data_IF_431534723908
#
_entry.id   IF_431534723908
#
_cell.length_a   1.000
_cell.length_b   1.000
_cell.length_c   1.000
_cell.angle_alpha   90.00
_cell.angle_beta   90.00
_cell.angle_gamma   90.00
#
_symmetry.space_group_name_H-M   'P 1'
#
loop_
_entity.id
_entity.type
_entity.pdbx_description
1 polymer ?
#
# COMPACT_ATOMS: atom_id res chain seq x y z
N UNK A 1 -25.44 25.65 9.36
CA UNK A 1 -24.29 25.11 8.67
C UNK A 1 -23.01 25.39 9.17
N UNK A 2 -21.93 25.28 9.59
CA UNK A 2 -20.45 25.99 9.93
C UNK A 2 -19.89 25.25 8.61
N UNK A 3 -19.20 25.57 8.07
CA UNK A 3 -18.05 25.49 7.21
C UNK A 3 -16.73 25.08 7.44
N UNK A 4 -16.34 24.31 8.06
CA UNK A 4 -15.20 24.29 9.37
C UNK A 4 -14.29 23.73 8.09
N UNK A 5 -13.70 24.95 7.40
CA UNK A 5 -12.33 24.96 6.35
C UNK A 5 -11.05 24.99 7.51
N UNK A 6 -10.58 23.66 7.18
CA UNK A 6 -9.34 23.11 7.95
C UNK A 6 -8.06 23.80 6.98
N UNK A 7 -7.56 24.77 7.39
CA UNK A 7 -6.75 25.42 6.92
C UNK A 7 -5.44 24.41 7.04
N UNK A 8 -4.15 23.81 6.18
CA UNK A 8 -3.16 23.00 7.13
C UNK A 8 -2.56 23.93 7.72
N UNK A 9 -2.07 23.23 9.26
CA UNK A 9 -1.03 24.23 9.37
C UNK A 9 0.53 22.98 9.30
N UNK A 10 1.72 23.53 10.22
CA UNK A 10 2.62 23.05 10.51
C UNK A 10 2.63 21.48 11.33
N UNK A 11 1.23 21.96 12.32
CA UNK A 11 0.79 20.84 12.86
C UNK A 11 -0.20 19.78 12.88
N UNK A 12 -1.00 20.23 11.66
CA UNK A 12 -1.96 18.99 11.33
C UNK A 12 -1.67 18.40 9.71
N UNK A 13 -0.07 18.54 9.95
CA UNK A 13 0.78 17.74 8.58
C UNK A 13 0.67 16.48 8.83
N UNK A 14 -0.07 15.38 8.07
CA UNK A 14 -0.49 14.01 8.53
C UNK A 14 0.45 13.12 7.25
N UNK A 15 0.70 12.27 7.69
CA UNK A 15 0.96 11.14 6.49
C UNK A 15 0.25 9.91 6.90
N UNK A 16 -0.09 9.15 6.36
CA UNK A 16 -0.55 8.45 6.08
C UNK A 16 -0.13 7.35 4.58
N UNK A 17 1.00 6.35 5.13
CA UNK A 17 1.43 5.61 4.91
C UNK A 17 0.51 3.97 4.51
N UNK A 18 -0.54 3.76 5.54
CA UNK A 18 -1.45 3.14 5.52
C UNK A 18 -2.76 3.86 5.63
N UNK A 19 -3.99 3.56 4.99
CA UNK A 19 -5.54 4.29 5.66
C UNK A 19 -6.36 3.84 6.94
N UNK A 20 -7.05 4.26 6.96
CA UNK A 20 -8.10 3.77 7.64
C UNK A 20 -10.03 3.53 7.37
N UNK A 21 -9.83 3.07 6.11
CA UNK A 21 -11.09 2.38 5.17
C UNK A 21 -11.30 1.20 4.58
N UNK A 22 -12.01 1.07 4.52
CA UNK A 22 -11.77 -0.16 3.91
C UNK A 22 -11.45 0.08 2.01
N UNK A 23 -10.68 -1.06 1.95
CA UNK A 23 -10.54 -1.97 0.63
C UNK A 23 -12.34 -1.76 -0.47
N UNK A 24 -11.72 -1.00 -1.59
CA UNK A 24 -13.15 -0.99 -2.03
C UNK A 24 -12.91 -1.50 -3.43
N UNK A 25 -14.11 -1.64 -4.37
CA UNK A 25 -13.63 -2.72 -5.58
C UNK A 25 -13.94 -1.44 -6.86
N UNK A 26 -12.79 -0.80 -7.22
CA UNK A 26 -12.71 0.28 -8.51
C UNK A 26 -13.19 -0.46 -9.35
N UNK A 27 -13.34 -1.61 -9.76
CA UNK A 27 -14.26 -2.27 -11.29
C UNK A 27 -15.48 -2.74 -10.86
N UNK A 28 -16.33 -2.89 -9.41
CA UNK A 28 -17.36 -2.98 -9.45
C UNK A 28 -18.32 -2.64 -10.16
N UNK A 29 -18.56 -1.58 -10.64
CA UNK A 29 -19.54 -0.78 -11.34
C UNK A 29 -18.91 -0.44 -12.65
N UNK A 30 -18.06 -0.93 -13.05
CA UNK A 30 -17.43 -0.64 -14.42
C UNK A 30 -17.86 -2.39 -15.06
N UNK A 31 -18.67 -1.58 -16.39
CA UNK A 31 -19.22 -2.72 -17.15
C UNK A 31 -17.83 -3.67 -17.41
N UNK A 32 -18.48 -4.96 -18.01
CA UNK A 32 -17.58 -6.00 -18.96
C UNK A 32 -17.03 -5.63 -20.30
N UNK A 33 -16.17 -4.97 -20.22
CA UNK A 33 -15.73 -4.78 -21.72
C UNK A 33 -15.10 -6.46 -22.12
N UNK A 34 -14.50 -5.91 -23.53
CA UNK A 34 -14.58 -7.07 -24.30
C UNK A 34 -13.03 -7.60 -24.14
N UNK A 35 -12.52 -8.19 -24.50
CA UNK A 35 -11.02 -9.07 -23.78
C UNK A 35 -9.82 -8.18 -24.62
N UNK A 36 -10.02 -7.27 -25.25
CA UNK A 36 -9.12 -6.50 -25.74
C UNK A 36 -9.22 -4.85 -25.35
N UNK A 37 -9.95 -4.50 -24.05
CA UNK A 37 -9.76 -2.92 -23.87
C UNK A 37 -9.81 -2.71 -22.39
N UNK A 38 -8.49 -1.82 -21.90
CA UNK A 38 -8.22 -1.35 -21.34
C UNK A 38 -8.98 -0.71 -20.66
N UNK A 39 -9.24 -0.89 -19.02
CA UNK A 39 -10.02 0.16 -18.04
C UNK A 39 -8.57 1.07 -17.37
N UNK A 40 -8.65 2.54 -17.65
CA UNK A 40 -8.20 3.67 -17.26
C UNK A 40 -8.24 4.11 -15.84
N UNK A 41 -7.61 4.25 -14.49
CA UNK A 41 -8.37 4.38 -13.14
C UNK A 41 -7.52 5.63 -12.89
N UNK A 42 -8.12 7.14 -12.25
CA UNK A 42 -7.38 7.89 -11.74
C UNK A 42 -7.44 7.57 -10.44
N UNK A 43 -6.50 7.71 -9.34
CA UNK A 43 -6.63 7.19 -7.84
C UNK A 43 -6.04 8.61 -7.51
N UNK A 44 -6.49 9.80 -7.18
CA UNK A 44 -5.52 11.35 -6.83
C UNK A 44 -5.90 11.09 -5.18
N UNK A 45 -4.87 11.83 -4.57
CA UNK A 45 -4.83 11.12 -2.75
C UNK A 45 -4.44 10.17 -2.25
N UNK A 46 -4.54 9.03 -3.12
CA UNK A 46 -4.27 7.99 -2.62
C UNK A 46 -3.10 7.44 -2.26
N UNK A 47 -3.07 7.14 -1.02
CA UNK A 47 -1.26 6.43 -0.45
C UNK A 47 -1.73 5.61 -0.07
N UNK A 48 -2.13 4.90 0.06
CA UNK A 48 -2.43 3.24 0.64
C UNK A 48 -3.00 2.26 -1.05
N UNK A 49 -1.91 1.53 -0.85
CA UNK A 49 -2.64 0.60 -2.22
C UNK A 49 -3.53 -0.43 -2.00
N UNK A 50 -4.60 -0.74 -0.57
CA UNK A 50 -5.67 -1.56 -0.73
C UNK A 50 -6.62 -1.65 -1.05
N UNK A 51 -7.30 -0.24 -1.85
CA UNK A 51 -8.39 -0.66 -2.85
C UNK A 51 -8.17 -1.37 -4.27
N UNK A 52 -6.68 -1.07 -4.83
CA UNK A 52 -5.99 -1.87 -5.66
C UNK A 52 -5.80 -2.86 -5.29
N UNK A 53 -5.14 -3.11 -4.21
CA UNK A 53 -5.02 -4.66 -3.29
C UNK A 53 -6.03 -5.55 -3.58
N UNK A 54 -7.91 -5.01 -3.70
CA UNK A 54 -8.63 -5.65 -3.59
C UNK A 54 -9.58 -5.59 -4.63
N UNK A 55 -9.99 -5.16 -5.58
CA UNK A 55 -10.36 -4.55 -6.49
C UNK A 55 -10.41 -5.48 -7.23
N UNK A 56 -8.97 -5.92 -7.49
CA UNK A 56 -8.76 -6.55 -8.66
C UNK A 56 -8.51 -7.92 -8.34
N UNK A 57 -7.96 -7.97 -6.69
CA UNK A 57 -8.29 -9.48 -6.23
C UNK A 57 -10.01 -9.97 -7.12
N UNK A 58 -10.37 -9.28 -6.44
CA UNK A 58 -11.57 -9.89 -6.99
C UNK A 58 -12.11 -9.88 -8.44
N UNK A 59 -11.00 -9.78 -9.02
CA UNK A 59 -10.87 -9.68 -10.61
C UNK A 59 -9.41 -10.75 -10.97
N UNK A 60 -9.05 -11.32 -10.02
CA UNK A 60 -7.61 -11.89 -9.99
C UNK A 60 -6.49 -10.71 -10.25
N UNK A 61 -6.46 -9.77 -10.79
CA UNK A 61 -5.29 -9.02 -11.00
C UNK A 61 -4.46 -7.46 -10.41
N UNK A 62 -4.56 -7.59 -8.90
CA UNK A 62 -3.78 -6.27 -7.69
C UNK A 62 -2.74 -5.54 -7.93
N UNK A 63 -3.15 -4.48 -6.87
CA UNK A 63 -1.60 -3.14 -7.36
C UNK A 63 -1.39 -2.24 -6.11
N UNK A 64 -0.28 -1.45 -6.02
CA UNK A 64 0.05 -0.36 -5.90
C UNK A 64 1.73 0.08 -5.74
N UNK A 65 2.24 -0.38 -4.34
CA UNK A 65 3.25 0.56 -3.72
C UNK A 65 4.58 -0.23 -4.49
N UNK A 66 5.42 0.73 -4.75
CA UNK A 66 7.34 0.57 -5.62
C UNK A 66 7.65 -0.55 -4.92
N UNK A 67 7.98 -0.57 -3.58
CA UNK A 67 8.66 -1.10 -2.52
C UNK A 67 8.10 -2.56 -2.33
N UNK A 68 7.14 -2.50 -2.22
CA UNK A 68 6.01 -3.16 -1.80
C UNK A 68 6.04 -4.19 -3.27
N UNK A 69 5.91 -4.01 -4.15
CA UNK A 69 5.62 -4.03 -5.43
C UNK A 69 6.72 -5.05 -5.58
N UNK A 70 7.83 -4.35 -6.18
CA UNK A 70 9.60 -4.70 -6.16
C UNK A 70 9.80 -6.32 -5.34
N UNK A 71 9.77 -5.88 -4.35
CA UNK A 71 9.90 -7.54 -3.38
C UNK A 71 8.25 -8.28 -3.84
N UNK A 72 7.13 -8.18 -4.45
CA UNK A 72 6.13 -8.93 -4.42
C UNK A 72 6.68 -9.86 -6.09
N UNK A 73 7.35 -8.51 -6.84
CA UNK A 73 7.23 -9.18 -8.13
C UNK A 73 9.05 -10.57 -7.62
N UNK A 74 9.46 -10.21 -7.10
CA UNK A 74 10.71 -10.58 -7.11
C UNK A 74 10.74 -11.52 -6.00
N UNK A 75 9.45 -11.98 -5.20
CA UNK A 75 9.43 -12.82 -4.55
C UNK A 75 7.68 -13.82 -5.46
N UNK A 76 7.50 -13.52 -6.37
CA UNK A 76 6.37 -14.08 -7.24
C UNK A 76 6.17 -15.71 -6.90
N UNK A 77 7.08 -16.74 -6.92
CA UNK A 77 7.45 -17.99 -6.43
C UNK A 77 6.55 -18.48 -5.20
N UNK A 78 7.50 -17.63 -4.14
CA UNK A 78 7.14 -17.61 -3.13
C UNK A 78 5.88 -17.56 -2.14
N UNK A 79 4.85 -16.84 -3.18
CA UNK A 79 3.10 -16.76 -3.42
C UNK A 79 2.71 -18.07 -3.26
N UNK A 80 3.07 -18.85 -4.40
CA UNK A 80 2.62 -20.49 -4.41
C UNK A 80 3.08 -21.39 -3.51
N UNK A 81 4.12 -21.17 -2.71
CA UNK A 81 4.85 -22.48 -2.35
C UNK A 81 4.47 -22.36 -0.33
N UNK A 82 4.75 -23.68 -0.51
CA UNK A 82 4.30 -23.67 1.15
C UNK A 82 5.57 -23.97 1.93
N UNK A 83 6.76 -23.96 1.42
CA UNK A 83 8.13 -24.01 1.83
C UNK A 83 8.20 -23.09 3.54
N UNK A 84 8.34 -23.47 4.63
CA UNK A 84 8.74 -22.20 5.55
C UNK A 84 9.51 -20.97 5.33
N UNK A 85 10.52 -21.11 4.18
CA UNK A 85 11.22 -20.00 4.19
C UNK A 85 10.41 -18.89 2.75
N UNK A 86 9.76 -19.24 2.36
CA UNK A 86 8.66 -18.56 1.18
C UNK A 86 7.61 -17.54 2.47
N UNK A 87 7.22 -18.57 3.19
CA UNK A 87 5.85 -17.97 4.15
C UNK A 87 6.63 -16.64 4.98
N UNK A 88 8.14 -17.30 5.65
CA UNK A 88 9.10 -16.10 6.09
C UNK A 88 9.32 -14.87 5.54
N UNK A 89 9.61 -14.90 4.01
CA UNK A 89 9.61 -13.69 3.07
C UNK A 89 8.08 -13.16 2.40
N UNK A 90 7.32 -13.65 2.31
CA UNK A 90 5.56 -13.29 2.84
C UNK A 90 5.61 -12.62 4.14
N UNK A 91 5.72 -12.77 4.98
CA UNK A 91 5.61 -12.15 6.42
C UNK A 91 6.73 -11.03 6.60
N UNK A 92 7.84 -10.85 6.34
CA UNK A 92 8.91 -10.24 6.69
C UNK A 92 7.86 -8.76 5.03
N UNK A 93 7.55 -8.99 4.18
CA UNK A 93 6.49 -7.95 2.98
C UNK A 93 5.44 -7.32 3.55
N UNK A 94 4.54 -8.63 4.35
CA UNK A 94 3.71 -7.72 5.15
C UNK A 94 4.18 -7.23 6.31
N UNK A 95 5.05 -6.79 7.15
CA UNK A 95 5.61 -6.36 7.65
C UNK A 95 6.09 -5.07 7.60
N UNK A 96 6.80 -4.91 6.83
CA UNK A 96 7.29 -4.11 5.79
C UNK A 96 5.99 -3.09 5.36
N UNK A 97 4.95 -3.58 5.25
CA UNK A 97 3.53 -2.69 4.84
C UNK A 97 3.12 -2.54 5.39
N UNK A 98 2.92 -2.97 6.98
CA UNK A 98 1.45 -2.89 7.96
C UNK A 98 2.33 -2.29 9.25
N UNK A 99 3.34 -2.73 9.48
CA UNK A 99 4.08 -2.43 11.08
C UNK A 99 4.77 -1.09 10.88
N UNK A 100 4.70 -0.44 11.80
CA UNK A 100 5.25 0.31 12.39
C UNK A 100 7.01 0.38 13.49
N UNK A 101 6.54 -0.70 13.66
CA UNK A 101 8.15 -1.23 14.51
C UNK A 101 8.03 -2.90 13.46
N UNK A 102 9.59 -3.44 12.85
CA UNK A 102 9.56 -4.30 12.88
C UNK A 102 11.03 -5.03 12.97
N UNK A 103 11.47 -6.45 12.96
CA UNK A 103 12.64 -7.18 12.82
C UNK A 103 13.26 -6.29 12.56
N UNK A 104 14.83 -6.28 12.82
CA UNK A 104 16.04 -5.76 12.39
C UNK A 104 16.40 -6.44 11.03
N UNK A 105 15.81 -7.98 10.72
CA UNK A 105 15.93 -9.00 9.52
C UNK A 105 15.03 -8.01 8.37
N UNK A 106 13.95 -7.75 8.47
CA UNK A 106 12.82 -7.07 7.75
C UNK A 106 13.30 -5.70 7.38
N UNK A 107 14.38 -5.07 8.10
CA UNK A 107 14.73 -3.72 7.92
C UNK A 107 15.69 -3.60 7.01
N UNK A 108 16.74 -4.58 7.28
CA UNK A 108 17.53 -5.27 5.77
C UNK A 108 17.37 -5.67 4.50
N UNK A 109 15.83 -6.21 4.69
CA UNK A 109 15.63 -6.56 3.25
C UNK A 109 14.63 -4.97 2.64
N UNK A 110 14.31 -4.29 3.65
CA UNK A 110 14.05 -3.27 2.97
C UNK A 110 15.18 -2.17 2.41
N UNK A 111 16.18 -2.21 3.08
CA UNK A 111 17.55 -1.84 2.72
C UNK A 111 17.95 -1.83 1.19
N UNK A 112 18.52 -3.34 0.96
CA UNK A 112 18.46 -4.59 0.27
C UNK A 112 17.60 -3.73 -0.95
N UNK A 113 16.65 -3.92 -0.98
CA UNK A 113 16.07 -3.90 -1.84
C UNK A 113 15.77 -2.25 -2.43
N UNK A 114 15.91 -1.24 -1.97
CA UNK A 114 15.82 0.36 -1.79
C UNK A 114 16.93 0.67 -2.88
N UNK A 115 18.09 0.02 -2.11
CA UNK A 115 19.95 -0.10 -2.82
C UNK A 115 19.15 -1.01 -4.39
N UNK A 116 19.06 -2.19 -4.81
CA UNK A 116 18.35 -2.74 -6.13
C UNK A 116 17.63 -1.34 -6.49
N UNK A 117 16.48 -0.87 -6.13
CA UNK A 117 15.64 0.49 -6.90
C UNK A 117 16.85 1.44 -7.07
N UNK A 118 17.52 1.66 -6.54
CA UNK A 118 18.24 2.77 -6.76
C UNK A 118 19.22 2.73 -7.71
N UNK A 119 19.71 1.36 -8.12
CA UNK A 119 20.58 0.72 -8.90
C UNK A 119 20.18 0.61 -10.44
N UNK A 120 18.26 0.25 -10.66
CA UNK A 120 18.24 0.14 -11.73
C UNK A 120 17.11 1.46 -12.14
N UNK A 121 16.89 2.52 -11.65
CA UNK A 121 16.24 3.73 -11.64
C UNK A 121 16.83 5.02 -12.06
N UNK A 122 18.51 4.38 -12.60
CA UNK A 122 19.66 5.79 -13.54
C UNK A 122 19.19 6.84 -14.22
N UNK A 123 17.55 6.04 -15.40
CA UNK A 123 17.20 6.87 -15.87
C UNK A 123 15.42 6.48 -16.32
N UNK A 124 14.67 6.81 -17.11
CA UNK A 124 13.56 5.81 -17.59
C UNK A 124 13.71 5.08 -18.07
N UNK A 125 14.57 5.02 -19.28
CA UNK A 125 15.01 3.87 -19.96
C UNK A 125 15.36 2.67 -19.15
N UNK A 126 16.64 2.93 -18.28
CA UNK A 126 17.35 1.98 -17.56
C UNK A 126 16.06 1.27 -16.88
N UNK A 127 15.21 1.80 -16.36
CA UNK A 127 13.71 1.32 -15.53
C UNK A 127 12.96 0.64 -16.27
N UNK A 128 12.75 1.54 -17.70
CA UNK A 128 11.78 0.39 -18.82
C UNK A 128 12.55 -1.25 -18.67
N UNK A 129 13.47 -0.63 -19.21
CA UNK A 129 14.71 -2.12 -19.42
C UNK A 129 14.47 -3.11 -18.02
N UNK A 130 13.90 -2.85 -17.08
CA UNK A 130 14.28 -3.40 -15.52
C UNK A 130 13.41 -4.50 -15.36
N UNK A 131 12.96 -5.31 -14.39
CA UNK A 131 11.86 -6.43 -14.31
C UNK A 131 10.91 -5.54 -13.69
N UNK A 132 11.06 -4.20 -13.39
CA UNK A 132 10.00 -3.67 -12.46
C UNK A 132 9.12 -2.70 -13.35
N UNK A 133 9.03 -2.97 -15.07
CA UNK A 133 8.75 -1.78 -16.19
C UNK A 133 7.00 -2.33 -16.25
N UNK A 134 6.44 -2.86 -15.59
CA UNK A 134 4.94 -2.58 -15.27
C UNK A 134 4.64 -1.65 -14.76
N UNK A 135 4.97 -1.24 -14.03
CA UNK A 135 5.33 -0.20 -13.19
C UNK A 135 6.01 1.03 -13.85
N UNK A 136 5.63 2.72 -13.95
CA UNK A 136 6.38 3.81 -15.41
C UNK A 136 5.93 4.57 -14.65
N UNK A 137 7.20 5.65 -14.74
CA UNK A 137 6.59 7.59 -14.20
C UNK A 137 6.52 8.26 -15.34
N UNK A 138 5.50 8.79 -14.86
CA UNK A 138 4.70 9.94 -15.69
C UNK A 138 6.10 11.12 -15.92
N UNK A 139 6.60 11.69 -15.09
CA UNK A 139 8.33 12.08 -15.58
C UNK A 139 9.19 12.17 -14.68
N UNK A 140 10.32 12.67 -15.30
CA UNK A 140 12.30 12.12 -14.88
C UNK A 140 11.57 12.63 -13.25
N UNK A 141 11.45 14.01 -13.09
CA UNK A 141 11.49 14.29 -12.18
C UNK A 141 10.39 13.47 -11.18
N UNK A 142 9.67 12.88 -11.07
CA UNK A 142 8.62 11.70 -10.49
C UNK A 142 9.61 10.62 -9.79
N UNK A 143 10.45 10.63 -10.39
CA UNK A 143 11.72 9.31 -10.93
C UNK A 143 12.63 9.92 -9.93
N UNK A 144 13.36 11.02 -9.92
CA UNK A 144 14.21 11.77 -9.46
C UNK A 144 13.61 12.17 -7.54
N UNK A 145 12.76 12.10 -7.08
CA UNK A 145 11.66 12.32 -6.18
C UNK A 145 11.52 11.00 -5.32
N UNK A 146 11.39 10.21 -5.97
CA UNK A 146 10.86 9.02 -5.17
C UNK A 146 12.16 8.13 -5.58
N UNK A 147 13.57 8.32 -5.68
CA UNK A 147 14.98 7.76 -5.57
C UNK A 147 15.33 9.00 -4.03
N UNK A 148 15.01 9.81 -3.86
CA UNK A 148 15.21 10.83 -2.66
C UNK A 148 14.43 10.20 -1.48
N UNK A 149 13.71 9.40 -1.82
CA UNK A 149 12.78 8.30 -0.81
C UNK A 149 13.63 7.20 -0.46
N UNK A 150 13.63 6.36 -1.12
CA UNK A 150 14.81 5.15 -1.45
C UNK A 150 16.23 5.12 -0.57
N UNK A 151 16.93 6.46 -1.38
CA UNK A 151 17.76 6.54 -0.30
C UNK A 151 17.54 6.77 1.36
N UNK A 152 17.02 7.76 1.35
CA UNK A 152 16.31 7.63 2.90
C UNK A 152 16.11 6.27 3.71
N UNK A 153 15.43 5.29 2.70
CA UNK A 153 15.02 3.39 3.24
C UNK A 153 16.53 3.09 3.07
N UNK A 154 17.32 3.13 2.34
CA UNK A 154 18.80 2.26 2.24
C UNK A 154 19.37 2.84 3.50
N UNK A 155 19.73 3.73 4.19
CA UNK A 155 20.30 4.65 5.26
C UNK A 155 19.63 4.66 6.39
N UNK A 156 20.48 4.29 7.38
CA UNK A 156 19.09 3.59 8.84
C UNK A 156 19.38 5.11 9.31
N UNK A 157 18.63 5.82 9.59
CA UNK A 157 18.43 7.08 9.94
C UNK A 157 17.81 7.01 11.45
N UNK A 158 18.19 7.65 12.70
CA UNK A 158 17.77 7.36 14.16
C UNK A 158 16.78 8.32 14.26
N UNK A 159 15.34 8.34 13.71
CA UNK A 159 14.13 9.63 13.70
C UNK A 159 13.70 9.49 15.36
N UNK A 160 13.34 10.70 15.96
CA UNK A 160 13.12 10.83 16.95
C UNK A 160 11.69 10.83 16.87
N UNK A 161 11.17 9.74 17.40
CA UNK A 161 9.94 9.28 18.22
C UNK A 161 9.38 10.17 19.71
N UNK A 162 8.08 11.11 19.54
CA UNK A 162 7.29 11.40 20.02
C UNK A 162 5.88 10.52 19.37
N UNK A 163 5.35 10.03 20.80
CA UNK A 163 3.68 9.75 20.60
C UNK A 163 3.12 10.88 21.41
N UNK A 164 2.13 10.44 20.85
CA UNK A 164 0.18 11.45 21.89
C UNK A 164 -0.33 10.33 21.79
N UNK A 165 -0.72 10.03 23.34
CA UNK A 165 -1.59 8.99 24.03
C UNK A 165 -2.97 9.08 24.05
N UNK A 166 -3.36 9.84 23.00
CA UNK A 166 -4.71 9.78 22.62
C UNK A 166 -4.66 8.94 21.64
N UNK A 167 -5.45 7.81 22.10
CA UNK A 167 -6.17 6.48 21.57
C UNK A 167 -6.75 6.79 20.15
N UNK A 168 -6.61 5.83 19.28
CA UNK A 168 -7.31 5.79 17.74
C UNK A 168 -8.65 5.50 18.21
N UNK A 169 -9.28 6.66 17.14
CA UNK A 169 -11.08 6.08 16.64
C UNK A 169 -10.69 4.87 15.93
N UNK A 170 -11.19 3.77 16.24
CA UNK A 170 -11.29 2.59 15.14
C UNK A 170 -12.68 2.76 14.44
N UNK A 171 -13.18 2.45 13.40
CA UNK A 171 -14.40 2.63 12.64
C UNK A 171 -14.53 0.88 11.96
N UNK A 172 -15.63 0.09 12.54
CA UNK A 172 -15.41 -1.15 12.76
C UNK A 172 -15.99 -1.47 11.19
N UNK A 173 -15.47 -0.77 10.12
CA UNK A 173 -15.77 -0.98 8.70
C UNK A 173 -15.29 -3.00 8.39
N UNK A 174 -14.62 -3.26 9.04
CA UNK A 174 -13.94 -4.85 8.57
C UNK A 174 -14.88 -6.17 9.24
N UNK A 175 -15.87 -5.93 10.29
CA UNK A 175 -16.56 -6.60 10.91
C UNK A 175 -17.95 -6.78 10.17
N UNK A 176 -18.34 -6.02 8.34
CA UNK A 176 -19.46 -6.08 7.68
C UNK A 176 -20.74 -6.15 9.05
N UNK A 177 -21.61 -7.01 8.85
CA UNK A 177 -22.99 -7.27 9.59
C UNK A 177 -22.77 -7.23 11.08
N UNK A 178 -21.30 -7.75 11.02
CA UNK A 178 -21.16 -8.49 12.70
C UNK A 178 -20.71 -7.16 13.64
N UNK A 179 -20.85 -5.92 13.25
CA UNK A 179 -20.70 -4.45 13.80
C UNK A 179 -20.67 -4.22 14.91
N UNK A 180 -21.65 -4.44 15.63
CA UNK A 180 -21.47 -5.09 17.32
C UNK A 180 -20.78 -5.58 17.87
N UNK A 181 -20.16 -6.71 17.30
CA UNK A 181 -19.58 -8.48 17.69
C UNK A 181 -18.07 -7.45 17.51
N UNK A 182 -18.09 -6.52 16.22
CA UNK A 182 -16.45 -6.29 16.02
C UNK A 182 -15.66 -5.31 16.95
N UNK A 183 -17.10 -4.58 16.95
CA UNK A 183 -16.83 -3.38 17.98
C UNK A 183 -15.41 -3.11 19.04
N UNK A 184 -15.55 -4.07 19.99
CA UNK A 184 -14.79 -3.84 20.63
C UNK A 184 -13.32 -4.38 20.17
N UNK A 185 -13.38 -5.90 19.74
CA UNK A 185 -12.45 -6.38 19.20
C UNK A 185 -11.35 -5.41 18.25
N UNK A 186 -12.18 -5.10 17.17
CA UNK A 186 -11.16 -4.17 16.25
C UNK A 186 -10.90 -3.07 17.02
N UNK A 187 -11.46 -2.30 18.06
CA UNK A 187 -10.61 -1.24 18.71
C UNK A 187 -9.66 -1.57 19.81
N UNK A 188 -9.52 -2.59 20.17
CA UNK A 188 -8.75 -3.28 21.36
C UNK A 188 -7.18 -4.02 20.43
N UNK A 189 -8.01 -4.18 19.03
CA UNK A 189 -6.20 -4.22 18.06
C UNK A 189 -5.85 -3.62 17.29
N UNK A 190 -6.33 -2.19 17.55
CA UNK A 190 -6.11 -0.74 17.33
C UNK A 190 -5.10 0.14 18.43
N UNK A 191 -5.91 -0.56 19.67
CA UNK A 191 -4.82 -0.49 20.82
C UNK A 191 -4.00 -1.47 20.85
N UNK A 192 -3.73 -2.29 20.19
CA UNK A 192 -2.75 -3.14 20.37
C UNK A 192 -1.76 -2.97 19.11
N UNK A 193 -2.14 -2.47 18.12
CA UNK A 193 -1.35 -1.44 17.41
C UNK A 193 -0.58 -0.48 17.60
N UNK A 194 -1.37 0.70 18.01
CA UNK A 194 -0.75 1.40 18.49
C UNK A 194 0.60 1.29 19.35
N UNK A 195 0.02 0.40 20.83
CA UNK A 195 0.82 -0.03 22.07
C UNK A 195 2.67 -0.59 21.01
N UNK A 196 2.39 -1.22 20.20
CA UNK A 196 3.45 -2.39 19.69
C UNK A 196 4.37 -2.01 18.39
N UNK A 197 3.31 -1.26 17.75
CA UNK A 197 4.13 -1.34 16.38
C UNK A 197 3.40 -2.60 15.21
N UNK A 198 2.61 -3.55 15.64
CA UNK A 198 2.87 -4.34 14.89
C UNK A 198 0.78 -4.57 14.64
N UNK A 199 0.41 -5.58 13.63
CA UNK A 199 -1.10 -5.24 13.52
C UNK A 199 -2.01 -6.61 14.74
N UNK A 200 -2.81 -6.09 15.24
CA UNK A 200 -3.45 -6.43 16.44
C UNK A 200 -2.81 -6.40 18.00
N UNK A 201 -0.81 -5.90 17.64
CA UNK A 201 -0.36 -6.04 18.99
C UNK A 201 -0.80 -7.59 18.82
N UNK A 202 -0.21 -8.56 17.81
CA UNK A 202 -0.48 -10.03 17.97
C UNK A 202 0.82 -10.64 18.45
N UNK A 203 0.75 -11.72 19.27
CA UNK A 203 1.68 -12.50 20.01
C UNK A 203 2.83 -12.98 18.86
N UNK A 204 2.73 -13.42 18.23
CA UNK A 204 3.57 -13.90 17.30
C UNK A 204 4.91 -13.17 16.80
N UNK A 205 4.10 -12.05 15.81
CA UNK A 205 5.07 -10.67 15.95
C UNK A 205 5.77 -10.25 16.55
N UNK A 206 4.46 -9.62 17.79
CA UNK A 206 5.33 -8.72 18.95
C UNK A 206 6.58 -10.01 19.08
N UNK A 207 6.55 -11.04 19.44
CA UNK A 207 8.10 -11.85 19.65
C UNK A 207 8.87 -12.03 18.66
N UNK A 208 8.53 -11.76 17.13
CA UNK A 208 9.42 -11.50 16.21
C UNK A 208 10.23 -9.98 16.21
N UNK A 209 10.05 -9.05 17.23
CA UNK A 209 10.42 -8.16 17.18
C UNK A 209 11.63 -8.32 18.12
N UNK A 210 11.60 -9.36 18.96
CA UNK A 210 13.17 -9.38 19.17
C UNK A 210 13.21 -9.71 20.88
N UNK A 211 14.22 -9.96 21.69
CA UNK A 211 13.99 -10.24 23.32
C UNK A 211 13.42 -8.88 23.94
N UNK A 212 13.39 -7.39 23.44
CA UNK A 212 12.90 -6.78 24.38
C UNK A 212 11.57 -6.17 23.53
N UNK A 213 10.78 -6.67 22.75
CA UNK A 213 10.12 -6.93 21.78
C UNK A 213 9.25 -5.48 21.60
N UNK A 214 10.63 -5.04 21.02
CA UNK A 214 10.50 -3.51 20.53
C UNK A 214 11.04 -3.19 19.20
N UNK A 215 11.59 -4.01 18.44
CA UNK A 215 12.32 -4.26 17.09
C UNK A 215 12.94 -2.61 16.66
N UNK A 216 12.53 -2.63 15.57
CA UNK A 216 13.35 -1.14 15.23
C UNK A 216 12.10 -0.44 14.27
N UNK A 217 12.16 1.20 14.25
CA UNK A 217 11.00 1.69 13.27
C UNK A 217 11.02 1.86 11.78
N UNK A 218 10.34 0.98 11.26
CA UNK A 218 10.22 0.75 9.68
C UNK A 218 10.39 2.32 8.81
N UNK A 219 10.97 2.71 8.44
CA UNK A 219 11.42 3.35 7.59
C UNK A 219 10.20 3.97 6.60
N UNK A 220 9.43 3.18 6.06
CA UNK A 220 8.00 3.67 5.34
C UNK A 220 7.51 4.18 6.08
N UNK A 221 7.35 4.51 7.43
CA UNK A 221 6.17 4.94 8.02
C UNK A 221 7.11 6.45 8.96
N UNK A 222 8.21 6.34 8.83
CA UNK A 222 9.05 7.43 9.28
C UNK A 222 9.60 8.40 8.38
N UNK A 223 10.05 8.09 6.96
CA UNK A 223 10.41 9.34 6.10
C UNK A 223 8.98 9.63 5.03
N UNK A 224 8.65 10.72 5.38
CA UNK A 224 7.70 11.67 5.13
C UNK A 224 8.85 12.98 3.65
N UNK A 225 8.03 13.42 2.60
CA UNK A 225 8.30 14.69 2.17
C UNK A 225 7.72 15.89 3.07
N UNK A 226 6.58 15.52 4.28
CA UNK A 226 6.06 16.64 4.37
C UNK A 226 7.07 16.87 5.97
N UNK A 227 7.89 15.74 6.86
CA UNK A 227 7.93 15.89 7.96
C UNK A 227 9.27 14.59 8.04
N UNK A 228 10.51 15.30 8.92
CA UNK A 228 11.14 14.37 9.60
C UNK A 228 10.79 14.02 10.85
N UNK A 229 9.49 14.26 11.12
CA UNK A 229 9.00 13.76 12.96
C UNK A 229 7.69 12.58 12.20
N UNK A 230 7.80 11.96 13.00
CA UNK A 230 6.90 10.45 13.00
C UNK A 230 5.24 11.34 13.22
N UNK A 231 4.36 11.46 12.28
CA UNK A 231 3.25 12.30 11.34
C UNK A 231 2.24 11.06 11.03
N UNK A 232 1.97 9.83 11.92
CA UNK A 232 1.36 9.11 11.50
C UNK A 232 0.39 9.42 12.17
N UNK A 233 -1.19 9.33 11.45
CA UNK A 233 -2.35 9.43 12.40
C UNK A 233 -2.85 8.71 13.19
N UNK A 234 -3.07 8.95 15.05
CA UNK A 234 -3.18 7.27 15.52
C UNK A 234 -4.88 6.87 14.81
N UNK A 235 -5.57 7.50 14.22
CA UNK A 235 -6.24 6.69 13.22
C UNK A 235 -6.19 5.98 12.06
N UNK A 236 -4.59 5.61 11.49
CA UNK A 236 -4.59 4.70 10.83
C UNK A 236 -4.46 3.42 11.30
N UNK A 237 -5.02 2.62 10.80
CA UNK A 237 -5.60 1.67 11.27
C UNK A 237 -5.48 0.40 10.02
N UNK A 238 -4.29 -0.90 10.27
CA UNK A 238 -3.86 -1.24 9.18
C UNK A 238 -5.32 -3.12 8.98
N UNK A 239 -6.49 -3.23 9.73
CA UNK A 239 -6.72 -3.89 9.83
C UNK A 239 -8.51 -3.62 8.85
N UNK A 240 -8.85 -1.86 8.91
CA UNK A 240 -9.64 -1.06 8.20
C UNK A 240 -9.87 -1.49 6.80
N UNK A 241 -8.45 -1.86 6.17
CA UNK A 241 -8.66 -2.39 4.93
C UNK A 241 -9.15 -3.49 4.37
N UNK A 242 -9.00 -4.25 5.59
CA UNK A 242 -9.60 -6.20 5.11
C UNK A 242 -11.13 -6.25 5.86
N UNK A 243 -11.68 -7.03 4.92
CA UNK A 243 -13.31 -7.37 5.21
C UNK A 243 -13.28 -8.80 5.15
N UNK A 244 -13.31 -8.59 6.77
CA UNK A 244 -13.10 -10.28 7.73
C UNK A 244 -14.03 -10.27 9.03
N UNK A 245 -15.43 -10.26 8.06
CA UNK A 245 -16.70 -10.55 8.99
C UNK A 245 -16.81 -12.19 9.90
N UNK A 246 -16.05 -13.17 8.93
CA UNK A 246 -15.72 -14.37 9.42
C UNK A 246 -14.78 -14.68 10.56
N UNK A 247 -14.52 -13.70 11.09
CA UNK A 247 -13.75 -13.53 12.40
C UNK A 247 -14.91 -13.16 13.42
N UNK A 248 -15.74 -13.15 13.52
CA UNK A 248 -16.78 -12.52 13.92
C UNK A 248 -18.40 -12.93 14.09
N UNK A 249 -18.11 -14.57 13.17
CA UNK A 249 -19.03 -15.54 13.12
C UNK A 249 -19.35 -16.32 14.38
N UNK A 250 -18.49 -16.49 15.09
CA UNK A 250 -18.19 -17.52 16.50
C UNK A 250 -17.39 -16.62 17.55
N UNK A 251 -17.95 -16.78 18.93
CA UNK A 251 -17.61 -15.81 19.58
C UNK A 251 -16.41 -16.31 20.56
N UNK A 252 -15.46 -15.46 20.02
CA UNK A 252 -14.03 -15.57 20.42
C UNK A 252 -13.68 -14.89 21.98
N UNK A 253 -13.06 -14.91 22.23
CA UNK A 253 -11.87 -14.39 23.27
C UNK A 253 -11.25 -12.98 23.05
N UNK A 254 -11.10 -12.24 23.47
CA UNK A 254 -10.77 -10.74 22.70
C UNK A 254 -9.12 -11.38 22.25
N UNK A 255 -8.37 -11.73 22.78
CA UNK A 255 -6.46 -12.32 22.41
C UNK A 255 -7.33 -13.12 21.21
N UNK A 256 -8.11 -14.06 21.09
CA UNK A 256 -8.11 -15.26 20.29
C UNK A 256 -8.87 -14.78 18.46
N UNK A 257 -9.71 -13.03 19.01
CA UNK A 257 -10.00 -12.07 18.34
C UNK A 257 -8.88 -11.73 17.43
N UNK A 258 -8.45 -10.64 18.47
CA UNK A 258 -7.19 -10.62 17.76
C UNK A 258 -6.13 -10.91 16.57
N UNK A 259 -6.02 -12.25 17.53
CA UNK A 259 -4.91 -13.06 16.89
C UNK A 259 -5.32 -13.56 15.19
N UNK A 260 -6.83 -14.08 15.44
CA UNK A 260 -7.41 -14.66 13.79
C UNK A 260 -7.81 -13.01 13.34
N UNK A 261 -7.79 -11.95 13.50
CA UNK A 261 -8.22 -10.34 12.77
C UNK A 261 -7.13 -10.83 12.34
N UNK A 262 -5.43 -10.17 13.01
CA UNK A 262 -4.18 -10.27 12.07
C UNK A 262 -3.94 -11.39 11.37
N UNK A 263 -4.18 -12.99 11.47
CA UNK A 263 -3.91 -14.06 10.87
C UNK A 263 -5.26 -13.78 9.54
N UNK A 264 -6.50 -13.30 9.48
CA UNK A 264 -7.30 -13.06 7.91
C UNK A 264 -6.21 -12.04 7.40
N UNK A 265 -6.60 -11.39 8.40
CA UNK A 265 -5.88 -9.80 6.83
C UNK A 265 -4.66 -10.30 6.53
N UNK A 266 -3.65 -11.12 7.09
CA UNK A 266 -2.40 -11.50 6.54
C UNK A 266 -2.21 -12.71 5.62
N UNK A 267 -3.69 -13.58 5.40
CA UNK A 267 -4.22 -14.32 4.53
C UNK A 267 -4.49 -13.87 2.99
N UNK A 268 -5.63 -12.87 3.54
CA UNK A 268 -6.11 -12.34 2.46
C UNK A 268 -4.73 -11.18 1.55
N UNK A 269 -3.97 -10.63 2.35
CA UNK A 269 -2.71 -9.60 1.89
C UNK A 269 -1.93 -10.81 1.47
N UNK A 270 -1.62 -11.92 1.60
CA UNK A 270 -1.09 -12.93 0.80
C UNK A 270 -1.93 -13.32 -0.21
N UNK A 271 -3.08 -13.63 -0.33
CA UNK A 271 -3.85 -14.15 -1.72
C UNK A 271 -3.84 -12.54 -2.24
N UNK A 272 -4.02 -11.50 -2.16
CA UNK A 272 -3.75 -10.16 -2.73
C UNK A 272 -2.23 -10.04 -3.70
N UNK A 273 -1.65 -10.10 -2.80
CA UNK A 273 0.20 -9.70 -3.42
C UNK A 273 0.29 -10.91 -4.40
N UNK A 274 0.20 -12.43 -4.01
CA UNK A 274 0.60 -13.75 -5.06
C UNK A 274 -0.42 -13.21 -6.09
N UNK A 275 -1.55 -12.47 -6.67
CA UNK A 275 -2.32 -11.99 -7.73
C UNK A 275 -1.64 -11.01 -8.55
N UNK A 276 -0.79 -10.38 -7.90
CA UNK A 276 -0.50 -9.01 -8.59
C UNK A 276 0.87 -9.74 -9.21
N UNK A 277 1.89 -10.31 -8.30
CA UNK A 277 2.86 -10.80 -9.29
C UNK A 277 2.50 -11.74 -10.43
N UNK A 278 1.53 -12.56 -10.41
CA UNK A 278 0.80 -13.19 -11.76
C UNK A 278 0.65 -11.72 -13.10
N UNK A 279 0.49 -10.58 -12.89
CA UNK A 279 -0.08 -9.94 -13.83
C UNK A 279 0.67 -8.56 -14.03
N UNK A 280 1.47 -8.74 -13.34
CA UNK A 280 2.65 -7.78 -13.88
C UNK A 280 3.90 -8.77 -14.55
N UNK A 281 3.74 -10.49 -14.33
CA UNK A 281 4.54 -11.59 -15.06
C UNK A 281 3.35 -11.23 -16.43
N UNK A 282 2.27 -11.51 -16.66
CA UNK A 282 1.34 -11.38 -17.96
C UNK A 282 0.95 -9.94 -18.62
N UNK A 283 2.19 -8.61 -17.79
CA UNK A 283 2.15 -7.47 -18.50
C UNK A 283 0.31 -6.79 -18.40
N UNK A 284 -0.43 -7.31 -17.68
CA UNK A 284 -2.06 -7.11 -17.66
C UNK A 284 -2.07 -5.96 -16.79
N UNK A 285 -1.09 -5.41 -16.09
CA UNK A 285 -1.33 -4.01 -15.44
C UNK A 285 -0.18 -3.32 -15.57
N UNK A 286 -0.50 -2.10 -15.77
CA UNK A 286 0.26 -0.81 -15.80
C UNK A 286 -0.18 0.13 -14.94
N UNK A 287 1.23 0.82 -14.12
CA UNK A 287 0.93 1.57 -13.24
C UNK A 287 1.77 2.74 -13.57
N UNK A 288 1.64 3.93 -13.74
CA UNK A 288 1.98 5.42 -13.89
C UNK A 288 2.00 6.45 -12.96
N UNK A 289 3.48 6.50 -11.86
CA UNK A 289 3.74 6.89 -10.84
C UNK A 289 3.73 8.57 -11.47
N UNK A 290 3.05 9.09 -10.43
CA UNK A 290 3.20 10.91 -10.68
C UNK A 290 3.56 11.07 -9.11
N UNK A 291 4.18 12.21 -8.52
CA UNK A 291 4.31 13.38 -7.88
C UNK A 291 4.67 14.56 -7.80
N UNK A 292 3.25 15.69 -7.26
CA UNK A 292 3.36 16.57 -7.69
C UNK A 292 1.64 17.46 -7.05
N UNK A 293 1.09 18.17 -7.79
CA UNK A 293 -0.32 18.47 -7.07
C UNK A 293 -1.06 17.73 -8.12
N UNK A 294 -2.09 17.60 -7.34
CA UNK A 294 -3.36 17.08 -8.23
C UNK A 294 -4.47 17.32 -9.17
N UNK A 295 -4.63 19.18 -8.73
CA UNK A 295 -5.73 19.52 -9.62
C UNK A 295 -4.80 19.72 -10.46
N UNK A 296 -3.18 20.74 -10.78
CA UNK A 296 -2.27 20.62 -11.78
C UNK A 296 -2.43 19.41 -13.09
N UNK A 297 -2.21 18.26 -12.53
CA UNK A 297 -2.46 17.00 -13.17
C UNK A 297 -3.77 16.64 -13.39
N UNK A 298 -4.68 17.52 -12.97
CA UNK A 298 -6.11 16.87 -13.35
C UNK A 298 -6.55 17.63 -14.79
N UNK A 299 -6.20 19.05 -14.47
CA UNK A 299 -6.01 19.73 -15.63
C UNK A 299 -4.93 18.98 -16.79
N UNK A 300 -4.12 19.06 -16.77
CA UNK A 300 -3.05 18.63 -17.68
C UNK A 300 -3.97 17.05 -18.35
N UNK A 301 -4.28 16.25 -17.88
CA UNK A 301 -5.41 14.63 -18.12
C UNK A 301 -6.26 15.63 -18.81
N UNK A 302 -6.70 16.38 -18.53
CA UNK A 302 -8.38 16.83 -19.55
C UNK A 302 -7.84 17.82 -20.30
N UNK A 303 -6.50 18.50 -20.43
CA UNK A 303 -5.90 19.14 -21.82
C UNK A 303 -5.85 18.42 -22.76
N UNK A 304 -5.46 16.86 -22.28
CA UNK A 304 -4.86 15.78 -23.14
C UNK A 304 -6.33 15.35 -24.38
N UNK A 305 -7.62 15.46 -23.87
CA UNK A 305 -8.61 14.86 -23.72
C UNK A 305 -8.22 13.23 -24.19
N UNK A 306 -9.15 12.33 -25.02
CA UNK A 306 -8.84 10.90 -25.37
C UNK A 306 -7.69 10.44 -25.29
N UNK A 307 -6.48 11.26 -25.91
CA UNK A 307 -5.73 10.77 -26.03
C UNK A 307 -4.49 10.15 -25.08
N UNK A 308 -4.66 8.72 -25.55
CA UNK A 308 -3.29 8.01 -25.12
C UNK A 308 -2.14 7.99 -24.98
N UNK A 309 -1.72 9.21 -25.64
CA UNK A 309 -0.11 9.25 -25.76
C UNK A 309 0.49 10.30 -24.66
N UNK A 310 0.85 8.86 -24.36
CA UNK A 310 1.94 9.22 -22.71
C UNK A 310 3.03 10.25 -22.91
N UNK A 311 3.08 10.82 -23.74
CA UNK A 311 4.31 12.32 -24.13
C UNK A 311 4.66 12.64 -23.08
N UNK A 312 6.05 12.93 -22.34
CA UNK A 312 6.52 13.32 -21.19
C UNK A 312 5.66 14.82 -21.45
N UNK A 313 5.13 14.95 -19.71
CA UNK A 313 3.99 16.17 -19.31
C UNK A 313 4.94 17.36 -19.00
N UNK A 314 5.18 18.16 -20.02
CA UNK A 314 6.09 19.29 -20.14
C UNK A 314 5.57 20.51 -19.33
N UNK A 315 4.55 20.69 -18.82
CA UNK A 315 3.62 21.64 -17.89
C UNK A 315 3.58 21.63 -16.51
N UNK A 316 4.10 20.07 -15.94
CA UNK A 316 3.56 19.98 -14.68
C UNK A 316 4.63 20.96 -13.40
N UNK A 317 4.06 21.89 -13.19
CA UNK A 317 4.60 22.33 -11.78
C UNK A 317 4.77 21.86 -10.52
N UNK A 318 5.81 21.20 -10.52
CA UNK A 318 5.35 20.28 -8.95
C UNK A 318 5.22 20.81 -7.66
N UNK A 319 5.63 22.59 -7.86
CA UNK A 319 5.67 23.17 -6.18
C UNK A 319 4.97 24.56 -7.20
N UNK A 320 3.48 24.57 -6.68
CA UNK A 320 3.16 25.88 -6.29
C UNK A 320 2.58 26.38 -4.46
N UNK A 321 4.07 26.09 -3.60
CA UNK A 321 3.85 26.36 -2.60
C UNK A 321 4.31 24.53 -1.93
N UNK A 322 4.46 24.52 -1.29
CA UNK A 322 5.10 22.94 -1.31
C UNK A 322 3.91 22.50 0.03
N UNK A 323 2.96 21.30 -0.63
CA UNK A 323 2.36 20.44 0.16
C UNK A 323 1.80 19.13 -0.96
N UNK A 324 2.85 18.07 -1.54
CA UNK A 324 3.13 17.36 -1.99
C UNK A 324 2.53 15.75 -1.25
N UNK A 325 1.55 16.01 -2.05
CA UNK A 325 0.22 14.32 -1.29
C UNK A 325 0.90 13.43 -2.76
N UNK A 326 1.76 12.02 -2.98
CA UNK A 326 1.79 11.47 -4.01
C UNK A 326 0.69 11.02 -4.67
N UNK A 327 0.71 10.99 -6.34
CA UNK A 327 -0.77 10.84 -7.34
C UNK A 327 -0.45 9.33 -7.92
N UNK A 328 -1.35 8.48 -8.32
CA UNK A 328 -1.08 6.94 -8.90
C UNK A 328 -1.83 7.52 -10.01
N UNK A 329 -1.54 7.10 -11.38
CA UNK A 329 -2.51 7.17 -12.02
C UNK A 329 -1.97 5.74 -13.03
N UNK A 330 -3.82 5.11 -12.53
CA UNK A 330 -3.08 3.55 -13.44
C UNK A 330 -3.89 2.95 -15.01
N UNK A 331 -3.25 2.46 -15.76
CA UNK A 331 -3.54 2.08 -16.73
C UNK A 331 -3.72 0.63 -16.84
N UNK A 332 -5.09 0.16 -16.35
CA UNK A 332 -4.77 -1.28 -16.45
C UNK A 332 -5.31 -1.76 -17.50
N UNK A 333 -4.88 -2.72 -18.06
CA UNK A 333 -4.35 -3.18 -19.38
C UNK A 333 -5.16 -4.99 -19.12
N UNK A 334 -6.95 -4.69 -18.90
CA UNK A 334 -7.80 -6.04 -18.38
C UNK A 334 -7.78 -6.79 -19.68
N UNK A 335 -6.68 -7.32 -20.09
CA UNK A 335 -6.86 -8.21 -21.25
C UNK A 335 -7.45 -9.32 -20.51
N UNK A 336 -8.86 -10.37 -20.95
CA UNK A 336 -9.49 -11.41 -20.79
C UNK A 336 -8.89 -12.49 -21.72
N UNK A 337 -8.76 -13.54 -20.74
CA UNK A 337 -8.23 -14.55 -22.18
C UNK A 337 -9.37 -15.18 -21.78
N UNK A 338 -10.51 -15.73 -22.84
CA UNK A 338 -11.56 -16.85 -22.57
C UNK A 338 -10.90 -17.78 -22.88
N UNK A 339 -10.55 -19.27 -22.26
CA UNK A 339 -10.25 -20.25 -23.04
C UNK A 339 -11.57 -21.34 -23.02
N UNK A 340 -12.67 -20.82 -23.88
CA UNK A 340 -14.20 -21.61 -23.83
C UNK A 340 -13.84 -22.01 -25.45
N UNK A 341 -12.65 -23.04 -25.69
CA UNK A 341 -12.92 -24.41 -26.21
C UNK A 341 -13.19 -25.58 -25.60
N UNK A 342 -14.58 -25.47 -25.40
CA UNK A 342 -15.45 -26.61 -25.29
C UNK A 342 -16.01 -27.19 -26.73
N UNK A 343 -16.34 -28.44 -27.02
CA UNK A 343 -17.35 -28.44 -28.43
C UNK A 343 -18.64 -28.50 -27.61
N UNK A 344 -19.80 -28.31 -28.07
CA UNK A 344 -21.09 -29.61 -28.27
C UNK A 344 -21.47 -28.85 -29.23
#
# INVERSE_FOLDING_TARGET
MHNISIVPTPETQIFYPIGNTPAVNLLEYHAPKSDQEVTDILLLACGDPRSILYSLFCEDKPARNIVLFSLVVDNAASYGSQSPHDRTRVGAIWNLFYHFQIPKEDLKLLQDQSEKLLSLSQSLEAWAESPYSSITFVSLQTLEEVRKIWEKYAIQRRIRRKFSNNGGACVTFSAGVHWFAGANPSWDALKGYWKTGVVAGNEGDVKALGPDKKGVLNPTFMVSTMSEKFIVPYTSDPLSAYHVPQVFDNPLSEKKCMEALATSAKQDFAQWCKAFAQYATAGSVVINVYMGDAITFAYELASRGRSRATSVVTRLYSNQWSSILPILWITMDISIFCPLQCPF
#
